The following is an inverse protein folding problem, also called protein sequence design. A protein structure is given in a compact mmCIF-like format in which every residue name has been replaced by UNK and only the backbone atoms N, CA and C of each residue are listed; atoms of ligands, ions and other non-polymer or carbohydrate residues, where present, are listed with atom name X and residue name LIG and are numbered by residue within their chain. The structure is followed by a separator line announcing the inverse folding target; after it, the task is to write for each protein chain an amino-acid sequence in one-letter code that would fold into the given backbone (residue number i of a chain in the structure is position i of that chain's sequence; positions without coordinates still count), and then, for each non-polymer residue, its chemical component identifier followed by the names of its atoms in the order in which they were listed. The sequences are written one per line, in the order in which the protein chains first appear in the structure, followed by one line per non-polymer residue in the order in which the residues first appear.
data_IF_771976497953
#
_entry.id   IF_771976497953
#
_cell.length_a   1.000
_cell.length_b   1.000
_cell.length_c   1.000
_cell.angle_alpha   90.00
_cell.angle_beta   90.00
_cell.angle_gamma   90.00
#
_symmetry.space_group_name_H-M   'P 1'
#
loop_
_entity.id
_entity.type
_entity.pdbx_description
1 polymer ?
#
# COMPACT_ATOMS: atom_id res chain seq x y z
N UNK A 1 27.71 3.09 -37.99
CA UNK A 1 26.18 3.35 -36.90
C UNK A 1 25.54 2.53 -36.76
N UNK A 2 25.66 3.01 -35.26
CA UNK A 2 25.70 2.12 -33.64
C UNK A 2 24.46 2.27 -33.98
N UNK A 3 23.42 1.37 -33.75
CA UNK A 3 21.93 1.75 -33.30
C UNK A 3 21.92 0.72 -31.78
N UNK A 4 21.88 1.80 -30.63
CA UNK A 4 22.05 1.54 -29.35
C UNK A 4 20.74 1.39 -29.14
N UNK A 5 20.14 0.15 -28.69
CA UNK A 5 18.89 -0.68 -28.52
C UNK A 5 18.69 0.35 -26.83
N UNK A 6 17.96 0.93 -26.59
CA UNK A 6 17.41 1.47 -24.87
C UNK A 6 16.78 0.32 -24.76
N UNK A 7 17.43 -0.48 -23.63
CA UNK A 7 16.79 -1.26 -22.49
C UNK A 7 15.52 -0.65 -22.06
N UNK A 8 14.07 -0.50 -21.87
CA UNK A 8 13.33 0.50 -21.26
C UNK A 8 13.28 -1.08 -20.25
N UNK A 9 14.05 -0.51 -18.77
CA UNK A 9 13.86 -0.92 -17.66
C UNK A 9 12.00 -1.56 -17.45
N UNK A 10 11.54 -2.41 -17.37
CA UNK A 10 10.27 -2.88 -16.79
C UNK A 10 10.34 -2.08 -15.25
N UNK A 11 10.16 -1.23 -15.13
CA UNK A 11 9.29 -0.32 -13.10
C UNK A 11 8.38 -1.29 -13.38
N UNK A 12 9.03 -2.36 -12.58
CA UNK A 12 8.12 -2.93 -11.37
C UNK A 12 7.72 -2.36 -10.01
N UNK A 13 6.69 -2.86 -9.37
CA UNK A 13 6.46 -1.96 -8.07
C UNK A 13 7.84 -1.59 -7.05
N UNK A 14 8.85 -2.80 -7.21
CA UNK A 14 10.28 -2.08 -6.94
C UNK A 14 11.03 -0.92 -7.08
N UNK A 15 10.57 -0.16 -8.04
CA UNK A 15 11.04 0.91 -8.41
C UNK A 15 10.23 2.23 -8.09
N UNK A 16 8.78 2.09 -7.66
CA UNK A 16 8.42 3.09 -7.93
C UNK A 16 8.08 3.91 -6.37
N UNK A 17 8.44 2.94 -5.48
CA UNK A 17 8.87 3.67 -3.79
C UNK A 17 10.06 3.71 -3.50
N UNK A 18 11.07 4.27 -3.93
CA UNK A 18 12.52 5.02 -3.44
C UNK A 18 12.09 5.44 -1.71
N UNK A 19 11.95 5.33 -0.79
CA UNK A 19 11.10 6.11 0.34
C UNK A 19 12.73 5.88 1.05
N UNK A 20 13.91 6.78 1.18
CA UNK A 20 15.02 7.09 1.14
C UNK A 20 14.90 7.75 2.82
N UNK A 21 14.54 6.90 3.67
CA UNK A 21 15.02 7.22 5.05
C UNK A 21 16.50 7.62 5.14
N UNK A 22 16.57 8.44 5.12
CA UNK A 22 17.53 9.85 5.52
C UNK A 22 17.93 9.91 6.91
N UNK A 23 18.45 8.68 7.53
CA UNK A 23 19.42 9.40 8.94
C UNK A 23 20.23 9.73 8.70
N UNK A 24 20.71 11.35 8.47
CA UNK A 24 22.13 11.93 8.51
C UNK A 24 22.64 12.29 9.48
N UNK A 25 23.26 10.98 10.05
CA UNK A 25 24.13 10.84 11.46
C UNK A 25 25.83 11.98 10.87
N UNK A 26 25.50 13.60 11.82
CA UNK A 26 26.24 14.12 12.11
C UNK A 26 27.21 13.83 13.11
N UNK A 27 28.98 13.67 13.08
CA UNK A 27 29.50 13.27 13.94
C UNK A 27 29.46 14.05 15.08
N UNK A 28 29.26 12.95 16.46
CA UNK A 28 29.26 13.87 17.92
C UNK A 28 30.47 13.65 17.98
N UNK A 29 30.76 15.26 18.60
CA UNK A 29 32.03 15.16 19.47
C UNK A 29 31.77 15.10 21.04
N UNK A 30 32.76 14.15 21.30
CA UNK A 30 32.77 13.94 22.58
C UNK A 30 32.90 15.02 23.77
N UNK A 31 32.09 15.72 24.33
CA UNK A 31 32.13 16.04 25.67
C UNK A 31 31.11 15.95 26.39
N UNK A 32 31.09 15.45 27.80
CA UNK A 32 29.95 16.08 28.55
C UNK A 32 29.24 14.33 29.30
N UNK A 33 30.04 14.01 30.58
CA UNK A 33 29.42 13.09 31.42
C UNK A 33 27.94 13.21 31.84
N UNK A 34 26.98 12.09 31.17
CA UNK A 34 25.76 12.81 32.08
C UNK A 34 25.59 10.89 31.89
N UNK A 35 24.94 10.33 33.23
CA UNK A 35 23.99 9.36 33.97
C UNK A 35 24.22 8.51 32.11
N UNK A 36 24.24 7.84 32.03
CA UNK A 36 24.24 6.20 31.23
C UNK A 36 22.88 5.48 31.26
N UNK A 37 21.78 6.33 30.88
CA UNK A 37 20.84 5.70 29.70
C UNK A 37 21.47 5.50 28.88
N UNK A 38 21.69 4.29 28.19
CA UNK A 38 22.01 3.58 27.46
C UNK A 38 21.32 4.47 26.27
N UNK A 39 21.69 5.01 24.90
CA UNK A 39 21.30 5.67 24.12
C UNK A 39 20.75 4.52 23.13
N UNK A 40 19.20 4.56 22.22
CA UNK A 40 18.43 3.51 21.95
C UNK A 40 19.78 3.16 20.35
N UNK A 41 20.00 2.22 20.70
CA UNK A 41 20.83 1.64 19.11
C UNK A 41 19.76 1.40 17.90
N UNK A 42 20.04 1.61 16.86
CA UNK A 42 19.56 1.36 15.67
C UNK A 42 19.42 0.09 14.99
N UNK A 43 18.82 -1.01 15.09
CA UNK A 43 18.39 -2.32 14.57
C UNK A 43 17.60 -1.92 13.25
N UNK A 44 18.04 -2.03 12.01
CA UNK A 44 17.56 -2.18 10.36
C UNK A 44 17.25 -3.84 10.23
N UNK A 45 16.23 -3.47 9.37
CA UNK A 45 15.87 -4.99 8.38
C UNK A 45 15.55 -4.87 7.60
N UNK A 46 15.66 -5.49 6.23
CA UNK A 46 15.16 -5.53 5.08
C UNK A 46 14.73 -7.07 4.52
N UNK A 47 13.69 -6.64 3.47
CA UNK A 47 12.72 -8.08 3.15
C UNK A 47 11.87 -7.39 2.14
N UNK A 48 10.83 -8.44 2.07
CA UNK A 48 9.48 -8.32 1.05
C UNK A 48 8.01 -8.90 1.99
N UNK A 49 7.09 -7.81 1.74
CA UNK A 49 5.74 -8.00 2.07
C UNK A 49 4.85 -8.06 1.32
N UNK A 50 3.99 -9.00 0.98
CA UNK A 50 3.12 -9.60 -0.57
C UNK A 50 3.60 -8.16 -1.87
N UNK A 51 4.97 -9.34 -1.61
CA UNK A 51 5.83 -8.94 -2.77
C UNK A 51 6.19 -7.12 -3.33
N UNK A 52 6.33 -6.37 -2.23
CA UNK A 52 6.71 -5.45 -2.19
C UNK A 52 7.88 -5.31 -1.24
N UNK A 53 9.19 -4.37 -1.26
CA UNK A 53 10.09 -3.82 -0.80
C UNK A 53 9.17 -3.65 0.58
N UNK A 54 9.87 -4.41 1.51
CA UNK A 54 9.74 -4.18 3.46
C UNK A 54 10.90 -3.44 3.95
N UNK A 55 10.80 -3.01 5.02
CA UNK A 55 11.97 -2.41 5.55
C UNK A 55 11.48 -1.63 7.46
N UNK A 56 12.51 -2.08 8.26
CA UNK A 56 12.01 -1.90 9.66
C UNK A 56 13.69 -1.11 10.60
N UNK A 57 13.19 0.04 10.94
CA UNK A 57 14.24 0.88 11.47
C UNK A 57 13.45 0.60 12.95
N UNK A 58 14.18 -0.11 14.19
CA UNK A 58 13.45 -0.61 15.23
C UNK A 58 14.56 0.57 16.38
N UNK A 59 15.15 1.22 17.17
CA UNK A 59 15.47 1.99 18.33
C UNK A 59 15.41 1.41 19.48
N UNK A 60 16.43 0.71 20.05
CA UNK A 60 15.86 0.07 21.21
C UNK A 60 17.24 0.27 22.35
N UNK A 61 17.20 0.38 23.70
CA UNK A 61 18.13 0.19 24.39
C UNK A 61 18.77 -0.99 24.56
N UNK A 62 18.92 -2.17 24.13
CA UNK A 62 18.86 -3.56 24.02
C UNK A 62 18.90 -4.06 22.94
N UNK A 63 19.99 -4.09 21.76
CA UNK A 63 20.21 -4.28 20.28
C UNK A 63 19.03 -6.32 20.20
N UNK A 64 19.61 -6.43 21.49
CA UNK A 64 19.31 -7.91 21.30
C UNK A 64 18.04 -8.39 21.32
N UNK A 65 17.02 -7.42 21.73
CA UNK A 65 15.29 -7.47 22.07
C UNK A 65 14.96 -6.69 20.37
N UNK A 66 15.42 -5.97 20.35
CA UNK A 66 14.82 -5.35 19.01
C UNK A 66 15.52 -6.92 17.58
N UNK A 67 16.67 -7.72 17.75
CA UNK A 67 16.41 -8.33 16.13
C UNK A 67 15.85 -9.69 17.15
N UNK A 68 15.05 -10.16 18.41
CA UNK A 68 14.59 -10.97 18.26
C UNK A 68 12.98 -10.91 18.03
N UNK A 69 12.78 -9.16 17.76
CA UNK A 69 11.46 -8.53 17.59
C UNK A 69 11.30 -8.60 15.81
N UNK A 70 12.57 -8.27 15.33
CA UNK A 70 12.50 -8.68 13.87
C UNK A 70 12.56 -10.16 13.21
N UNK A 71 12.94 -11.71 14.31
CA UNK A 71 13.01 -12.38 13.67
C UNK A 71 11.45 -13.06 14.16
N UNK A 72 10.16 -12.40 15.29
CA UNK A 72 9.32 -12.74 15.59
C UNK A 72 8.18 -11.77 14.45
N UNK A 73 8.68 -10.97 13.96
CA UNK A 73 7.46 -10.01 12.96
C UNK A 73 8.27 -10.92 11.27
N UNK A 74 8.80 -11.14 11.61
CA UNK A 74 9.42 -12.17 10.24
C UNK A 74 8.45 -13.49 9.78
N UNK A 75 8.39 -14.13 11.40
CA UNK A 75 7.34 -15.06 11.61
C UNK A 75 5.71 -14.74 11.07
N UNK A 76 5.31 -13.71 11.64
CA UNK A 76 3.69 -12.92 11.19
C UNK A 76 3.65 -11.82 9.96
N UNK A 77 4.90 -11.91 9.55
CA UNK A 77 4.55 -11.63 7.99
C UNK A 77 4.20 -13.35 6.97
N UNK A 78 4.98 -14.01 7.05
CA UNK A 78 4.49 -15.07 6.36
C UNK A 78 3.48 -15.88 6.55
N UNK A 79 2.72 -15.22 8.09
CA UNK A 79 1.27 -15.71 8.69
C UNK A 79 0.36 -14.90 7.87
N UNK A 80 0.72 -13.59 7.47
CA UNK A 80 -0.08 -12.83 7.59
C UNK A 80 0.07 -12.53 5.32
N UNK A 81 0.81 -13.30 5.22
CA UNK A 81 0.87 -13.49 3.85
C UNK A 81 -0.13 -15.08 3.27
N UNK A 82 0.26 -15.74 4.41
CA UNK A 82 -0.66 -17.02 3.88
C UNK A 82 -2.23 -16.84 3.97
N UNK A 83 -2.99 -15.21 4.45
CA UNK A 83 -3.79 -14.83 4.72
C UNK A 83 -4.52 -13.95 3.09
N UNK A 84 -3.48 -13.00 3.00
CA UNK A 84 -3.60 -11.80 1.93
C UNK A 84 -2.97 -12.05 0.35
N UNK A 85 -2.18 -12.59 0.37
CA UNK A 85 -1.20 -13.14 -0.51
C UNK A 85 -1.56 -13.37 -2.18
N UNK A 86 -2.13 -13.19 -3.06
CA UNK A 86 -2.56 -13.14 -4.51
C UNK A 86 -1.30 -14.36 -4.92
N UNK A 87 -0.08 -14.37 -4.40
CA UNK A 87 0.63 -14.73 -4.92
C UNK A 87 1.31 -16.53 -4.20
N UNK A 88 0.85 -16.56 -2.97
CA UNK A 88 0.65 -18.29 -2.65
C UNK A 88 -0.36 -18.69 -2.41
N UNK A 89 -0.29 -20.24 -3.51
CA UNK A 89 -1.24 -21.36 -3.60
C UNK A 89 -2.37 -21.30 -2.25
N UNK A 90 -2.00 -21.25 -1.49
CA UNK A 90 -3.00 -21.75 -0.35
C UNK A 90 -3.21 -20.61 0.42
N UNK A 91 -3.05 -19.69 0.06
CA UNK A 91 -3.39 -18.16 0.67
C UNK A 91 -5.25 -18.42 1.19
N UNK A 92 -5.67 -17.54 2.27
CA UNK A 92 -6.75 -17.61 2.43
C UNK A 92 -7.12 -16.92 1.27
N UNK A 93 -7.51 -15.41 0.59
CA UNK A 93 -7.30 -14.67 -0.23
C UNK A 93 -8.05 -15.77 -1.89
N UNK A 94 -6.33 -16.22 -2.30
CA UNK A 94 -6.74 -17.66 -3.28
C UNK A 94 -8.06 -18.60 -3.55
N UNK A 95 -8.11 -19.33 -2.21
CA UNK A 95 -9.17 -19.76 -1.60
C UNK A 95 -10.46 -19.46 -2.20
N UNK A 96 -10.72 -18.34 -1.22
CA UNK A 96 -11.88 -17.82 -1.77
C UNK A 96 -11.68 -17.63 -3.31
N UNK A 97 -11.26 -16.22 -3.90
CA UNK A 97 -11.54 -16.89 -5.19
C UNK A 97 -11.31 -17.50 -6.18
N UNK A 98 -10.92 -18.64 -5.59
CA UNK A 98 -10.86 -19.85 -6.92
C UNK A 98 -12.35 -20.62 -6.40
N UNK A 99 -12.53 -20.56 -5.07
CA UNK A 99 -14.04 -21.53 -4.71
C UNK A 99 -15.38 -20.68 -4.60
N UNK A 100 -15.38 -19.15 -4.90
CA UNK A 100 -16.11 -18.11 -4.32
C UNK A 100 -16.77 -18.69 -3.00
N UNK A 101 -16.07 -18.96 -1.96
CA UNK A 101 -16.74 -19.43 -1.05
C UNK A 101 -15.33 -19.27 -0.26
N UNK A 102 -15.58 -18.78 1.73
CA UNK A 102 -14.10 -19.32 2.37
C UNK A 102 -14.98 -19.33 3.94
N UNK A 103 -14.59 -20.96 4.38
CA UNK A 103 -15.48 -21.17 5.54
C UNK A 103 -14.42 -21.02 6.56
N UNK A 104 -14.61 -20.19 7.86
CA UNK A 104 -13.88 -20.07 8.96
C UNK A 104 -13.05 -19.42 8.80
N UNK A 105 -12.94 -17.72 7.90
CA UNK A 105 -11.99 -16.61 7.71
C UNK A 105 -11.42 -16.62 8.96
N UNK A 106 -9.99 -16.12 9.04
CA UNK A 106 -8.97 -15.32 9.74
C UNK A 106 -10.27 -14.45 10.67
N UNK A 107 -9.77 -13.84 11.30
CA UNK A 107 -10.01 -12.79 12.23
C UNK A 107 -9.72 -11.78 11.14
N UNK A 108 -8.15 -11.78 10.66
CA UNK A 108 -7.95 -10.56 10.15
C UNK A 108 -8.26 -10.02 8.87
N UNK A 109 -8.90 -11.37 8.09
CA UNK A 109 -9.29 -11.21 6.61
C UNK A 109 -10.54 -10.54 6.98
N UNK A 110 -11.44 -10.76 7.69
CA UNK A 110 -12.66 -10.04 8.45
C UNK A 110 -12.58 -8.53 8.54
N UNK A 111 -11.82 -8.39 9.52
CA UNK A 111 -10.67 -7.13 9.78
C UNK A 111 -10.58 -5.91 8.54
N UNK A 112 -10.18 -6.49 7.48
CA UNK A 112 -9.76 -5.80 6.11
C UNK A 112 -11.04 -5.54 5.75
N UNK A 113 -11.96 -6.63 5.26
CA UNK A 113 -13.15 -6.74 4.83
C UNK A 113 -14.28 -5.27 5.53
N UNK A 114 -13.90 -5.74 6.96
CA UNK A 114 -14.73 -4.63 7.46
C UNK A 114 -14.46 -2.93 7.56
N UNK A 115 -12.97 -2.83 6.91
CA UNK A 115 -12.56 -1.31 6.46
C UNK A 115 -12.87 -0.92 5.38
N UNK A 116 -12.55 -2.27 4.45
CA UNK A 116 -12.92 -2.01 2.97
C UNK A 116 -14.33 -1.70 3.21
N UNK A 117 -15.20 -2.30 3.33
CA UNK A 117 -16.92 -1.54 3.51
C UNK A 117 -16.84 -0.44 3.61
N UNK A 118 -16.40 0.28 4.79
CA UNK A 118 -16.63 1.65 5.27
C UNK A 118 -15.51 2.23 3.86
N UNK A 119 -14.52 2.20 3.69
CA UNK A 119 -13.81 2.78 2.90
C UNK A 119 -14.50 2.78 1.08
N UNK A 120 -15.32 1.63 0.74
CA UNK A 120 -16.31 1.19 -0.34
C UNK A 120 -17.12 2.26 0.04
N UNK A 121 -17.95 2.24 0.82
CA UNK A 121 -19.27 2.99 1.28
C UNK A 121 -18.88 4.51 0.88
N UNK A 122 -18.16 5.07 1.72
CA UNK A 122 -17.70 6.84 2.11
C UNK A 122 -17.23 6.91 -0.09
N UNK A 123 -16.70 6.34 -0.39
CA UNK A 123 -15.94 7.01 -1.60
C UNK A 123 -17.23 6.49 -2.89
N UNK A 124 -18.30 5.99 -2.74
CA UNK A 124 -19.39 5.64 -3.64
C UNK A 124 -19.00 4.85 -4.15
N UNK A 125 -18.21 4.02 -3.76
CA UNK A 125 -17.56 2.70 -5.17
C UNK A 125 -16.25 2.96 -5.46
N UNK A 126 -15.99 3.53 -5.36
CA UNK A 126 -14.26 4.01 -5.86
C UNK A 126 -13.44 3.14 -5.43
N UNK A 127 -13.63 2.86 -4.30
CA UNK A 127 -12.65 1.89 -3.64
C UNK A 127 -13.67 0.47 -3.78
N UNK A 128 -13.54 -0.65 -4.73
CA UNK A 128 -14.01 -1.54 -4.82
C UNK A 128 -12.84 -3.11 -4.66
N UNK A 129 -13.21 -3.61 -3.67
CA UNK A 129 -12.41 -4.88 -3.34
C UNK A 129 -12.23 -5.93 -4.63
N UNK A 130 -13.57 -5.74 -5.01
CA UNK A 130 -13.65 -7.03 -6.46
C UNK A 130 -13.36 -6.82 -7.40
N UNK A 131 -12.21 -5.80 -7.90
CA UNK A 131 -11.85 -5.45 -8.88
C UNK A 131 -10.60 -6.56 -9.43
N UNK A 132 -10.30 -7.39 -8.87
CA UNK A 132 -9.10 -8.84 -9.17
C UNK A 132 -10.01 -9.09 -10.43
N UNK A 133 -10.64 -9.06 -11.44
CA UNK A 133 -11.57 -9.90 -12.38
C UNK A 133 -10.89 -8.86 -13.73
N UNK A 134 -10.94 -7.64 -13.45
CA UNK A 134 -9.97 -6.63 -14.27
C UNK A 134 -8.88 -6.74 -14.56
N UNK A 135 -8.12 -6.90 -12.69
CA UNK A 135 -6.21 -6.79 -12.87
C UNK A 135 -6.04 -8.00 -13.89
N UNK A 136 -6.70 -9.24 -13.72
CA UNK A 136 -6.63 -10.86 -14.27
C UNK A 136 -6.60 -10.37 -16.23
N UNK A 137 -7.43 -9.61 -16.14
CA UNK A 137 -8.15 -9.37 -17.97
C UNK A 137 -6.80 -8.62 -18.29
N UNK A 138 -6.75 -7.38 -17.49
CA UNK A 138 -5.10 -6.68 -18.25
C UNK A 138 -4.00 -7.17 -18.71
N UNK A 139 -4.00 -7.97 -16.96
CA UNK A 139 -2.49 -8.78 -16.84
C UNK A 139 -2.32 -9.81 -18.17
N UNK A 140 -3.14 -10.46 -18.21
CA UNK A 140 -3.24 -11.48 -19.19
C UNK A 140 -3.48 -10.89 -20.94
N UNK A 141 -3.94 -9.85 -21.30
CA UNK A 141 -3.99 -9.54 -22.40
C UNK A 141 -2.55 -8.68 -23.05
N UNK A 142 -1.61 -7.96 -21.70
CA UNK A 142 -0.34 -7.14 -21.85
C UNK A 142 0.48 -8.28 -21.65
N UNK A 143 0.48 -9.63 -21.24
CA UNK A 143 1.35 -10.48 -21.25
C UNK A 143 1.45 -11.35 -22.46
N UNK A 144 0.27 -11.62 -22.91
CA UNK A 144 0.26 -12.42 -24.14
C UNK A 144 1.09 -12.12 -25.09
N UNK A 145 0.24 -10.65 -25.28
CA UNK A 145 0.38 -10.54 -26.31
C UNK A 145 1.89 -9.50 -26.77
N UNK A 146 2.92 -9.95 -27.28
CA UNK A 146 4.08 -9.10 -27.26
C UNK A 146 4.30 -7.78 -27.67
N UNK A 147 3.56 -7.32 -28.47
CA UNK A 147 3.15 -5.86 -28.53
C UNK A 147 2.77 -4.42 -27.43
N UNK A 148 3.34 -3.74 -26.98
CA UNK A 148 2.86 -3.16 -25.97
C UNK A 148 1.98 -1.87 -26.91
N UNK A 149 1.02 -2.40 -27.84
CA UNK A 149 0.40 -1.89 -28.74
C UNK A 149 -0.88 -2.09 -28.76
N UNK A 150 -1.41 -3.35 -28.62
CA UNK A 150 -2.60 -4.06 -28.23
C UNK A 150 -3.56 -3.26 -27.39
N UNK A 151 -4.63 -3.14 -28.55
CA UNK A 151 -5.85 -2.36 -27.55
C UNK A 151 -6.80 -3.25 -26.92
N UNK A 152 -6.77 -3.59 -25.73
CA UNK A 152 -8.16 -4.45 -25.30
C UNK A 152 -9.52 -4.28 -25.86
N UNK A 153 -10.43 -5.15 -26.19
CA UNK A 153 -11.40 -5.05 -26.52
C UNK A 153 -12.80 -4.19 -25.68
N UNK A 154 -13.67 -3.56 -25.58
CA UNK A 154 -14.24 -3.15 -24.79
C UNK A 154 -15.46 -4.07 -24.59
N UNK A 155 -15.82 -4.77 -25.33
CA UNK A 155 -16.43 -6.17 -25.12
C UNK A 155 -16.04 -7.03 -23.12
N UNK A 156 -14.99 -7.33 -23.56
CA UNK A 156 -14.11 -7.92 -22.90
C UNK A 156 -13.95 -7.04 -21.21
N UNK A 157 -13.73 -5.95 -21.45
CA UNK A 157 -13.54 -4.59 -20.28
C UNK A 157 -15.31 -4.92 -19.45
N UNK A 158 -16.33 -4.56 -20.29
CA UNK A 158 -17.67 -4.88 -19.82
C UNK A 158 -18.07 -6.07 -18.96
N UNK A 159 -17.45 -7.07 -19.72
CA UNK A 159 -18.38 -8.35 -19.19
C UNK A 159 -16.86 -8.20 -17.97
N UNK A 160 -15.68 -7.94 -17.50
CA UNK A 160 -14.98 -8.03 -16.53
C UNK A 160 -15.54 -7.55 -15.27
N UNK A 161 -16.24 -6.29 -15.66
CA UNK A 161 -17.27 -5.12 -15.03
C UNK A 161 -18.50 -5.68 -14.50
N UNK A 162 -18.94 -6.67 -14.87
CA UNK A 162 -20.05 -7.17 -14.31
C UNK A 162 -19.85 -8.16 -13.03
N UNK A 163 -18.39 -8.59 -12.97
CA UNK A 163 -17.86 -8.89 -12.25
C UNK A 163 -17.48 -8.50 -10.71
N UNK A 164 -17.55 -7.11 -10.66
CA UNK A 164 -17.29 -6.14 -9.67
C UNK A 164 -18.16 -5.46 -9.00
N UNK A 165 -18.29 -5.91 -7.87
CA UNK A 165 -19.52 -4.98 -7.04
C UNK A 165 -19.11 -5.76 -5.54
N UNK A 166 -17.95 -5.05 -4.40
CA UNK A 166 -18.05 -5.26 -3.21
C UNK A 166 -19.40 -5.37 -2.43
N UNK A 167 -20.53 -4.70 -3.13
CA UNK A 167 -21.93 -5.17 -2.18
C UNK A 167 -22.42 -6.34 -2.54
N UNK A 168 -22.14 -7.20 -3.35
CA UNK A 168 -22.40 -8.77 -3.53
C UNK A 168 -21.36 -9.28 -2.94
N UNK A 169 -20.60 -9.18 -1.83
CA UNK A 169 -19.74 -10.02 -0.96
C UNK A 169 -20.13 -10.26 0.64
N UNK A 170 -20.95 -11.38 0.68
CA UNK A 170 -21.28 -11.71 2.23
C UNK A 170 -19.98 -11.76 2.86
N UNK A 171 -20.00 -10.98 3.80
CA UNK A 171 -19.01 -10.97 4.84
C UNK A 171 -19.35 -11.44 6.43
N UNK A 172 -18.79 -12.52 6.60
CA UNK A 172 -19.28 -12.82 8.03
C UNK A 172 -18.27 -13.64 8.76
N UNK A 173 -18.13 -14.03 10.07
CA UNK A 173 -17.21 -14.63 10.69
C UNK A 173 -17.32 -15.74 10.75
N UNK A 174 -18.18 -16.63 10.41
CA UNK A 174 -18.46 -17.94 9.39
C UNK A 174 -17.93 -18.34 8.31
N UNK A 175 -18.07 -17.81 7.48
CA UNK A 175 -17.84 -17.80 5.96
C UNK A 175 -17.86 -16.49 5.40
N UNK A 176 -17.18 -16.35 3.90
CA UNK A 176 -17.40 -15.10 3.03
C UNK A 176 -18.10 -15.64 1.88
N UNK A 177 -18.73 -15.01 1.04
CA UNK A 177 -19.14 -15.46 -0.13
C UNK A 177 -19.22 -14.58 -1.11
N UNK A 178 -19.26 -15.09 -2.41
CA UNK A 178 -19.41 -14.50 -3.83
C UNK A 178 -20.75 -14.67 -4.31
N UNK A 179 -21.69 -13.77 -4.21
CA UNK A 179 -23.23 -14.18 -4.84
C UNK A 179 -22.88 -14.79 -6.68
N UNK A 180 -21.63 -14.47 -7.20
CA UNK A 180 -21.41 -14.39 -8.23
C UNK A 180 -20.13 -15.46 -8.70
N UNK A 181 -20.77 -16.25 -9.61
CA UNK A 181 -19.26 -17.12 -9.77
C UNK A 181 -18.46 -16.41 -10.92
N UNK A 182 -17.36 -15.97 -10.50
CA UNK A 182 -16.26 -15.13 -11.24
C UNK A 182 -15.87 -14.08 -10.85
N UNK A 183 -16.44 -13.72 -9.65
CA UNK A 183 -16.21 -12.66 -8.68
C UNK A 183 -14.59 -12.91 -8.14
N UNK A 184 -13.77 -11.90 -7.99
CA UNK A 184 -12.93 -12.26 -6.85
C UNK A 184 -12.54 -10.97 -6.57
N UNK A 185 -11.60 -10.66 -4.77
CA UNK A 185 -11.22 -9.55 -4.33
C UNK A 185 -9.58 -9.77 -4.74
N UNK A 186 -8.51 -8.27 -4.48
CA UNK A 186 -7.50 -8.08 -4.75
C UNK A 186 -7.75 -6.82 -3.58
N UNK A 187 -6.92 -7.27 -2.47
CA UNK A 187 -6.62 -6.48 -1.34
C UNK A 187 -6.13 -5.48 -1.23
N UNK A 188 -5.26 -5.45 -2.42
CA UNK A 188 -3.98 -4.79 -2.97
C UNK A 188 -3.46 -3.51 -2.35
N UNK A 189 -4.89 -2.43 -2.00
CA UNK A 189 -5.23 -1.27 -1.99
C UNK A 189 -5.35 -1.17 -0.31
N UNK A 190 -5.21 -2.46 0.71
CA UNK A 190 -5.60 -1.90 1.84
C UNK A 190 -4.39 -3.16 2.56
N UNK A 191 -4.44 -4.38 2.50
CA UNK A 191 -4.07 -5.11 3.41
C UNK A 191 -2.42 -4.62 3.55
N UNK A 192 -1.75 -3.76 2.73
CA UNK A 192 0.21 -3.30 3.06
C UNK A 192 -0.31 -2.63 4.04
N UNK A 193 -1.53 -1.64 3.95
CA UNK A 193 -1.21 -0.97 5.43
C UNK A 193 -1.87 -1.74 6.58
N UNK A 194 -3.04 -2.63 6.12
CA UNK A 194 -3.20 -3.96 7.22
C UNK A 194 -2.17 -3.57 8.03
N UNK A 195 -0.75 -4.69 7.09
CA UNK A 195 -0.21 -5.37 7.78
C UNK A 195 1.08 -4.29 8.22
N UNK A 196 1.19 -3.29 7.76
CA UNK A 196 1.82 -2.23 8.42
C UNK A 196 1.50 -1.58 9.58
N UNK A 197 0.47 -1.94 9.64
CA UNK A 197 -0.61 -1.70 11.02
C UNK A 197 0.12 -2.53 12.51
N UNK A 198 -0.47 -3.90 12.21
CA UNK A 198 -0.15 -4.75 12.91
C UNK A 198 1.23 -5.44 13.24
N UNK A 199 2.32 -4.86 12.23
CA UNK A 199 3.50 -5.16 12.83
C UNK A 199 3.85 -3.57 13.53
N UNK A 200 3.24 -2.82 13.88
CA UNK A 200 3.51 -1.47 14.22
C UNK A 200 2.80 -1.81 16.09
N UNK A 201 1.79 -1.73 15.57
CA UNK A 201 1.40 -2.30 16.81
C UNK A 201 1.57 -3.98 17.92
N UNK A 202 2.26 -4.58 16.80
CA UNK A 202 3.21 -5.40 18.02
C UNK A 202 4.68 -5.08 18.14
N UNK A 203 5.25 -4.04 17.78
CA UNK A 203 6.47 -3.54 18.05
C UNK A 203 6.25 -2.92 19.12
N UNK A 204 4.61 -1.96 19.64
CA UNK A 204 4.29 -1.01 20.93
C UNK A 204 4.23 -2.27 22.22
N UNK A 205 3.49 -3.32 21.72
CA UNK A 205 3.13 -4.07 22.68
C UNK A 205 4.62 -5.01 23.24
N UNK A 206 5.33 -5.02 22.49
CA UNK A 206 6.97 -5.68 22.49
C UNK A 206 7.71 -4.63 23.60
N UNK A 207 7.11 -3.30 23.38
CA UNK A 207 8.05 -2.22 24.32
C UNK A 207 8.63 -1.59 23.47
N UNK A 208 8.55 -1.20 22.33
CA UNK A 208 9.19 0.05 21.47
C UNK A 208 8.10 0.68 21.47
N UNK A 209 9.31 2.25 21.76
CA UNK A 209 8.48 3.60 21.46
C UNK A 209 9.01 4.38 20.16
N UNK A 210 10.12 3.63 19.45
CA UNK A 210 10.33 4.55 18.46
C UNK A 210 10.71 3.27 17.24
N UNK A 211 9.65 3.55 16.28
CA UNK A 211 10.08 2.65 15.01
C UNK A 211 9.42 3.19 13.51
N UNK A 212 10.20 2.80 12.64
CA UNK A 212 9.90 3.10 11.31
C UNK A 212 9.33 1.96 11.13
N UNK A 213 8.06 1.49 10.21
CA UNK A 213 8.12 0.04 9.64
C UNK A 213 7.53 0.76 8.20
N UNK A 214 7.83 -0.18 7.07
CA UNK A 214 7.64 -0.36 5.69
C UNK A 214 7.60 -1.76 5.60
N UNK A 215 5.61 -1.53 5.85
CA UNK A 215 5.66 -3.18 4.42
C UNK A 215 4.65 -2.52 3.42
N UNK A 216 5.21 -1.92 2.55
CA UNK A 216 4.63 -1.52 1.05
C UNK A 216 3.98 -0.28 1.66
N UNK A 217 3.40 0.19 2.50
CA UNK A 217 2.76 1.40 3.59
C UNK A 217 3.97 1.99 4.66
N UNK A 218 3.89 3.24 5.00
CA UNK A 218 4.95 3.54 5.94
C UNK A 218 3.78 3.97 7.11
N UNK A 219 4.34 3.54 8.61
CA UNK A 219 3.94 3.70 9.75
C UNK A 219 5.15 4.35 10.36
N UNK A 220 5.19 5.36 10.94
CA UNK A 220 5.73 5.72 12.34
C UNK A 220 5.22 5.71 13.80
N UNK A 221 6.15 4.89 14.78
CA UNK A 221 5.81 4.17 16.17
C UNK A 221 6.20 5.63 17.06
N UNK A 222 5.77 6.67 17.21
CA UNK A 222 6.44 7.41 18.14
C UNK A 222 6.95 8.76 17.35
N UNK A 223 8.38 9.38 17.70
CA UNK A 223 9.16 10.34 16.71
C UNK A 223 10.48 9.52 16.88
N UNK A 224 11.17 9.98 16.44
CA UNK A 224 12.40 9.53 16.24
C UNK A 224 13.36 9.75 17.26
N UNK A 225 14.83 8.83 17.97
CA UNK A 225 15.30 9.17 19.31
C UNK A 225 15.45 10.53 19.39
N UNK A 226 16.11 11.38 18.65
CA UNK A 226 16.42 12.95 19.48
C UNK A 226 15.09 13.58 19.59
N UNK A 227 13.50 13.30 19.61
CA UNK A 227 12.43 13.54 19.71
C UNK A 227 11.72 14.36 18.71
N UNK A 228 12.65 14.49 17.18
CA UNK A 228 12.05 15.16 16.42
C UNK A 228 10.89 14.21 15.24
N UNK A 229 10.06 14.60 15.03
CA UNK A 229 9.28 13.58 13.78
C UNK A 229 10.05 12.90 12.76
N UNK A 230 9.34 11.77 12.37
CA UNK A 230 10.38 10.69 11.36
C UNK A 230 10.06 11.80 9.83
N UNK A 231 11.03 12.19 9.04
CA UNK A 231 11.01 12.71 7.85
C UNK A 231 10.59 11.54 6.75
N UNK A 232 9.68 11.74 6.01
CA UNK A 232 9.35 10.97 4.88
C UNK A 232 10.01 11.55 3.34
N UNK A 233 10.48 11.37 2.52
CA UNK A 233 10.81 12.38 1.19
C UNK A 233 9.82 11.27 0.62
N UNK A 234 8.86 11.84 -0.18
CA UNK A 234 8.40 11.55 -1.46
C UNK A 234 8.98 12.10 -3.33
N UNK A 235 9.24 11.07 -3.76
CA UNK A 235 9.99 10.95 -4.88
C UNK A 235 8.75 12.21 -5.98
N UNK A 236 9.16 12.39 -6.82
CA UNK A 236 8.37 13.35 -7.74
C UNK A 236 7.62 12.28 -8.83
N UNK A 237 6.48 12.33 -9.02
CA UNK A 237 5.73 11.02 -10.17
C UNK A 237 6.21 11.06 -11.41
N UNK A 238 7.09 12.61 -11.89
CA UNK A 238 7.06 12.63 -13.42
C UNK A 238 8.78 12.30 -13.25
N UNK A 239 9.15 13.02 -12.08
CA UNK A 239 10.78 12.53 -12.61
C UNK A 239 11.45 11.92 -11.16
N UNK A 240 11.15 10.49 -11.21
CA UNK A 240 11.58 9.38 -9.80
C UNK A 240 13.01 9.65 -9.07
N UNK A 241 14.03 9.66 -10.12
CA UNK A 241 14.79 10.50 -9.62
C UNK A 241 15.25 11.87 -8.43
N UNK A 242 14.07 12.50 -8.29
CA UNK A 242 14.15 13.73 -7.72
C UNK A 242 13.14 13.81 -6.70
N UNK A 243 13.06 14.10 -5.31
CA UNK A 243 12.10 13.94 -4.11
C UNK A 243 11.28 15.68 -4.43
N UNK A 244 10.01 14.70 -4.42
CA UNK A 244 8.66 16.19 -4.72
C UNK A 244 8.94 16.90 -3.49
N UNK A 245 8.53 16.31 -2.36
CA UNK A 245 7.84 16.93 -0.87
C UNK A 245 8.49 15.93 0.18
N UNK A 246 9.05 16.40 1.66
CA UNK A 246 9.06 15.91 2.32
C UNK A 246 8.21 15.94 3.44
N UNK A 247 7.45 14.59 4.32
CA UNK A 247 6.37 14.96 5.11
C UNK A 247 7.28 14.50 6.45
N UNK A 248 6.36 14.71 7.74
CA UNK A 248 6.74 14.47 9.24
C UNK A 248 6.01 13.86 9.48
N UNK A 249 6.13 12.90 9.97
CA UNK A 249 5.25 11.61 10.68
C UNK A 249 5.77 11.62 12.19
N UNK A 250 5.01 11.51 13.26
CA UNK A 250 4.80 11.30 14.84
C UNK A 250 3.74 10.33 14.96
N UNK A 251 3.63 8.94 15.35
CA UNK A 251 2.21 8.12 15.50
C UNK A 251 1.35 8.13 14.04
N UNK A 252 1.92 8.38 12.73
CA UNK A 252 1.04 8.35 12.05
C UNK A 252 1.72 7.69 11.04
N UNK A 253 0.54 7.01 9.93
CA UNK A 253 0.99 6.35 8.65
C UNK A 253 0.92 7.45 7.36
N UNK A 254 1.42 7.28 6.20
CA UNK A 254 1.67 7.32 4.97
C UNK A 254 1.35 6.40 4.32
N UNK A 255 0.61 6.56 3.32
CA UNK A 255 0.39 5.84 1.87
C UNK A 255 0.28 6.49 0.67
N UNK A 256 0.69 5.80 -0.42
CA UNK A 256 0.85 6.77 -1.62
C UNK A 256 0.11 5.88 -3.08
N UNK A 257 -0.91 6.15 -3.27
CA UNK A 257 -1.13 5.71 -4.63
C UNK A 257 -1.20 6.68 -5.87
N UNK A 258 0.18 5.84 -7.12
CA UNK A 258 -0.52 6.60 -8.64
C UNK A 258 -0.23 5.35 -9.48
N UNK A 259 -0.54 5.41 -10.68
CA UNK A 259 -0.50 4.67 -11.78
C UNK A 259 0.45 4.28 -11.89
N UNK A 260 1.46 5.15 -12.11
CA UNK A 260 3.15 4.59 -12.43
C UNK A 260 3.43 3.81 -11.28
N UNK A 261 3.21 2.99 -10.31
CA UNK A 261 3.50 2.10 -9.68
C UNK A 261 3.47 0.76 -10.28
N UNK A 262 2.79 0.25 -11.33
CA UNK A 262 3.00 -0.97 -12.10
C UNK A 262 2.05 -0.38 -13.42
N UNK A 263 2.76 -0.33 -14.86
CA UNK A 263 2.25 0.00 -15.83
C UNK A 263 1.86 -1.75 -16.75
N UNK A 264 0.64 -1.61 -17.00
CA UNK A 264 0.79 -3.25 -18.01
C UNK A 264 0.80 -2.19 -19.49
N UNK A 265 1.23 -1.45 -19.74
CA UNK A 265 1.49 -1.08 -21.04
C UNK A 265 1.95 0.45 -21.04
N UNK A 266 2.88 0.45 -22.25
CA UNK A 266 3.71 2.24 -22.79
C UNK A 266 2.66 3.27 -22.42
N UNK A 267 1.06 2.47 -22.84
CA UNK A 267 0.26 3.40 -23.55
C UNK A 267 -0.86 4.34 -22.32
N UNK A 268 0.00 3.67 -20.76
CA UNK A 268 -0.47 4.70 -19.53
C UNK A 268 -1.85 3.53 -19.16
N UNK A 269 -2.14 2.17 -19.63
CA UNK A 269 -2.43 1.01 -18.87
C UNK A 269 -2.34 0.39 -17.45
N UNK A 270 -2.43 0.65 -16.36
CA UNK A 270 -1.90 0.12 -15.32
C UNK A 270 -3.23 -0.03 -14.25
N UNK A 271 -2.32 -0.90 -12.71
CA UNK A 271 -3.11 -1.38 -12.09
C UNK A 271 -3.86 -0.95 -10.81
N UNK A 272 -4.66 0.48 -11.24
CA UNK A 272 -5.34 1.05 -10.21
C UNK A 272 -6.39 1.37 -11.50
N UNK A 273 -7.64 0.45 -11.43
CA UNK A 273 -8.77 0.74 -12.29
C UNK A 273 -10.20 1.43 -11.35
N UNK A 274 -10.93 2.34 -12.14
CA UNK A 274 -11.99 2.59 -12.05
C UNK A 274 -13.29 1.22 -12.19
N UNK A 275 -13.58 1.04 -10.90
CA UNK A 275 -14.89 0.25 -11.00
C UNK A 275 -16.18 -0.20 -12.00
N UNK A 276 -16.03 1.46 -12.17
CA UNK A 276 -17.13 1.72 -13.08
C UNK A 276 -17.24 1.31 -14.31
N UNK A 277 -15.88 1.98 -14.77
CA UNK A 277 -15.30 2.26 -16.36
C UNK A 277 -14.88 0.64 -16.63
N UNK A 278 -13.79 0.09 -15.61
CA UNK A 278 -13.06 -0.95 -16.11
C UNK A 278 -11.82 -0.58 -16.30
N UNK A 279 -11.66 1.06 -16.81
CA UNK A 279 -10.09 1.25 -17.22
C UNK A 279 -9.24 1.80 -16.31
N UNK A 280 -7.93 2.13 -16.46
CA UNK A 280 -7.22 2.64 -15.36
C UNK A 280 -7.95 3.99 -14.99
N UNK A 281 -7.78 4.25 -13.89
CA UNK A 281 -8.21 5.87 -13.10
C UNK A 281 -7.14 6.76 -13.52
N UNK A 282 -7.01 7.74 -14.31
CA UNK A 282 -5.47 8.60 -14.86
C UNK A 282 -6.63 10.23 -14.53
N UNK A 283 -6.96 10.51 -13.26
CA UNK A 283 -7.80 12.03 -12.82
C UNK A 283 -6.20 13.00 -12.10
N UNK A 284 -5.67 11.86 -11.77
CA UNK A 284 -4.84 12.07 -10.30
C UNK A 284 -3.33 11.67 -11.37
N UNK A 285 -1.77 12.68 -10.97
CA UNK A 285 -1.49 11.53 -11.34
C UNK A 285 -0.86 10.69 -9.86
N UNK A 286 -0.83 11.16 -8.56
CA UNK A 286 -1.17 10.56 -7.46
C UNK A 286 -1.58 11.18 -6.29
N UNK A 287 -1.93 10.12 -5.59
CA UNK A 287 -2.55 11.07 -4.08
C UNK A 287 -1.65 10.13 -2.96
N UNK A 288 -1.27 11.26 -1.82
CA UNK A 288 -0.67 10.85 -0.42
C UNK A 288 -1.61 10.77 0.64
N UNK A 289 -1.53 10.02 1.27
CA UNK A 289 -2.55 10.22 2.53
C UNK A 289 -1.79 9.94 3.59
N UNK A 290 -2.10 10.91 4.96
CA UNK A 290 -1.40 10.63 6.21
C UNK A 290 -2.67 10.73 7.06
N UNK A 291 -2.75 9.22 7.81
CA UNK A 291 -3.60 9.24 8.90
C UNK A 291 -2.53 8.38 10.33
N UNK A 292 -3.34 8.41 11.17
CA UNK A 292 -3.27 7.64 12.51
C UNK A 292 -3.08 6.43 12.15
N UNK A 293 -3.72 5.53 10.88
CA UNK A 293 -3.40 4.32 10.81
C UNK A 293 -3.26 4.26 8.95
N UNK A 294 -2.37 3.24 9.16
CA UNK A 294 -1.86 2.43 7.63
C UNK A 294 -2.88 2.14 6.89
N UNK A 295 -4.02 0.89 7.13
CA UNK A 295 -4.76 0.60 7.01
C UNK A 295 -5.59 1.62 5.88
N UNK A 296 -6.29 2.69 7.03
CA UNK A 296 -7.04 3.88 6.48
C UNK A 296 -6.37 4.74 5.22
N UNK A 297 -4.70 5.10 5.98
CA UNK A 297 -4.00 5.82 4.54
C UNK A 297 -4.11 5.35 3.67
N UNK A 298 -3.98 3.79 3.30
CA UNK A 298 -3.63 3.15 1.94
C UNK A 298 -5.17 2.62 1.77
N UNK A 299 -6.01 2.49 2.07
CA UNK A 299 -7.46 2.58 1.49
C UNK A 299 -8.17 3.66 0.72
N UNK A 300 -7.85 4.69 1.81
CA UNK A 300 -8.30 5.91 1.75
C UNK A 300 -7.47 6.58 -0.07
N UNK A 301 -6.54 6.47 0.16
CA UNK A 301 -5.33 6.89 -1.01
C UNK A 301 -5.49 6.38 -2.61
N UNK A 302 -5.88 5.08 -2.36
CA UNK A 302 -6.68 4.30 -3.70
C UNK A 302 -7.80 4.51 -3.63
N UNK A 303 -8.85 5.05 -2.98
CA UNK A 303 -9.98 5.79 -3.00
C UNK A 303 -10.11 7.04 -4.02
N UNK A 304 -9.37 7.91 -3.53
CA UNK A 304 -9.30 9.75 -4.02
C UNK A 304 -8.82 8.95 -5.24
N UNK A 305 -7.45 8.45 -5.52
CA UNK A 305 -7.13 8.43 -6.47
C UNK A 305 -8.06 8.24 -7.88
N UNK A 306 -8.95 7.31 -7.34
CA UNK A 306 -10.08 6.99 -8.73
C UNK A 306 -11.37 7.72 -8.31
N UNK A 307 -11.75 8.46 -7.58
CA UNK A 307 -12.58 8.72 -7.13
C UNK A 307 -12.35 10.34 -8.35
N UNK A 308 -10.92 11.26 -7.65
CA UNK A 308 -10.62 12.33 -8.29
C UNK A 308 -11.07 13.22 -7.45
N UNK A 309 -10.10 14.35 -7.49
CA UNK A 309 -10.33 15.64 -7.04
C UNK A 309 -11.53 16.43 -6.15
N UNK A 310 -12.69 16.10 -6.97
CA UNK A 310 -14.40 16.52 -6.78
C UNK A 310 -14.36 15.93 -5.47
N UNK A 311 -14.28 14.67 -5.64
CA UNK A 311 -14.66 12.98 -4.59
C UNK A 311 -13.97 13.35 -3.08
N UNK A 312 -13.01 14.04 -3.46
CA UNK A 312 -11.81 13.56 -2.73
C UNK A 312 -12.00 14.15 -1.26
N UNK A 313 -12.68 15.59 -1.31
CA UNK A 313 -13.16 16.44 -0.37
C UNK A 313 -14.15 15.83 0.70
N UNK A 314 -14.98 15.01 0.01
CA UNK A 314 -15.94 14.47 0.86
C UNK A 314 -15.50 13.28 1.62
N UNK A 315 -14.86 12.61 0.72
CA UNK A 315 -13.98 10.97 1.26
C UNK A 315 -13.07 11.05 2.93
N UNK A 316 -12.43 12.61 2.73
CA UNK A 316 -11.14 12.74 3.83
C UNK A 316 -11.93 13.94 4.66
N UNK A 317 -13.18 14.15 3.85
CA UNK A 317 -13.91 14.99 5.05
C UNK A 317 -15.06 13.59 6.38
N UNK A 318 -14.79 12.73 5.42
CA UNK A 318 -15.17 11.68 6.69
C UNK A 318 -14.10 10.70 7.14
N UNK A 319 -13.10 11.05 7.54
CA UNK A 319 -11.65 11.02 8.42
C UNK A 319 -10.85 12.22 9.08
N UNK A 320 -11.49 13.08 9.95
CA UNK A 320 -11.12 13.98 10.31
C UNK A 320 -9.62 13.82 10.99
N UNK A 321 -9.08 12.93 10.98
CA UNK A 321 -7.65 12.90 11.74
C UNK A 321 -6.89 12.55 10.32
N UNK A 322 -7.66 12.28 9.07
CA UNK A 322 -6.53 12.42 7.85
C UNK A 322 -6.41 13.35 7.23
N UNK A 323 -5.16 13.74 6.26
CA UNK A 323 -4.68 14.85 5.42
C UNK A 323 -4.57 14.41 4.08
N UNK A 324 -5.10 14.85 2.85
CA UNK A 324 -4.26 14.78 1.68
C UNK A 324 -3.82 15.22 0.88
N UNK A 325 -3.05 14.92 0.02
CA UNK A 325 -2.30 15.79 -1.17
C UNK A 325 -2.64 15.20 -2.12
N UNK A 326 -3.00 15.83 -3.21
CA UNK A 326 -3.37 15.18 -4.76
C UNK A 326 -2.64 15.45 -5.30
N UNK A 327 -2.00 15.34 -6.29
CA UNK A 327 -1.23 15.67 -7.53
C UNK A 327 -1.76 15.66 -8.56
N UNK A 328 -2.22 17.06 -9.24
CA UNK A 328 -3.14 16.62 -10.64
C UNK A 328 -1.89 16.35 -11.94
N UNK A 329 -2.64 15.97 -13.00
CA UNK A 329 -1.84 15.82 -14.24
C UNK A 329 -0.99 16.55 -14.84
N UNK A 330 -1.24 17.73 -14.41
CA UNK A 330 -0.46 18.88 -14.91
C UNK A 330 1.00 19.02 -13.78
N UNK A 331 1.10 18.26 -13.26
CA UNK A 331 1.96 18.58 -11.86
C UNK A 331 1.67 19.43 -10.33
N UNK A 332 0.31 20.12 -10.43
CA UNK A 332 -0.26 21.06 -9.53
C UNK A 332 -0.86 20.22 -8.35
N UNK A 333 -0.56 20.95 -6.85
CA UNK A 333 -0.89 20.05 -5.85
C UNK A 333 -2.23 20.65 -5.15
N UNK A 334 -3.06 20.12 -4.23
CA UNK A 334 -3.99 20.37 -3.78
C UNK A 334 -4.01 19.68 -2.38
N UNK A 335 -3.85 20.22 -1.04
CA UNK A 335 -3.97 19.87 -0.08
C UNK A 335 -5.59 19.76 0.56
N UNK A 336 -6.01 18.98 1.20
CA UNK A 336 -7.06 18.55 1.91
C UNK A 336 -6.99 17.99 3.21
#
# INVERSE_FOLDING_TARGET
MNSKQRQVRRLTRRNALKILGSAIGLPVSILGVRNFASSPMLVQWHGEALGAEASLSLWHPNPRVARQAVIMIGSELRRLESIFSLYQTDSEILRLNKEGKLSLPSREFVEVLDVSTKIYNVSDRAFDPTIQPLWDLYSKHFSAERSNNATLETERIVAACKLVSFAEVEVGSQAINFSRKGMALSLNGIAQGYITDYITDLLRNEGFDNAMVEMGETRALGAAPDGQPFIVNLMNPIQPSLIDRSVSLTNEALSVSGGYGMLFSERGAHHIFDPLTGNSANRLLDVSVIAPSAVIADGLSTAIYVAGEQAAKNIIGSYPSARATLTRVDGSTIQL
#
